data_IF_530244220449
#
_entry.id   IF_530244220449
#
_cell.length_a   1.000
_cell.length_b   1.000
_cell.length_c   1.000
_cell.angle_alpha   90.00
_cell.angle_beta   90.00
_cell.angle_gamma   90.00
#
_symmetry.space_group_name_H-M   'P 1'
#
loop_
_entity.id
_entity.type
_entity.pdbx_description
1 polymer ?
#
# COMPACT_ATOMS: atom_id res chain seq x y z
N UNK A 1 23.63 -70.13 -10.40
CA UNK A 1 22.43 -70.59 -10.97
C UNK A 1 21.46 -69.33 -11.66
N UNK A 2 21.51 -68.84 -12.12
CA UNK A 2 20.57 -68.00 -13.16
C UNK A 2 19.20 -68.40 -13.10
N UNK A 3 18.23 -67.61 -12.39
CA UNK A 3 17.20 -67.57 -13.25
C UNK A 3 16.23 -65.97 -13.48
N UNK A 4 15.98 -65.43 -14.45
CA UNK A 4 15.72 -64.00 -15.07
C UNK A 4 14.03 -64.01 -14.58
N UNK A 5 14.00 -62.50 -14.12
CA UNK A 5 12.35 -61.84 -13.93
C UNK A 5 12.31 -60.89 -14.96
N UNK A 6 10.65 -61.56 -15.54
CA UNK A 6 10.33 -61.12 -16.85
C UNK A 6 9.79 -59.72 -16.21
N UNK A 7 9.46 -58.68 -16.13
CA UNK A 7 8.55 -57.65 -16.10
C UNK A 7 7.48 -57.20 -17.11
N UNK A 8 6.34 -57.40 -17.09
CA UNK A 8 5.24 -57.19 -18.02
C UNK A 8 4.87 -56.30 -18.28
N UNK A 9 5.03 -55.14 -19.58
CA UNK A 9 4.81 -53.90 -19.73
C UNK A 9 2.86 -53.59 -20.03
N UNK A 10 2.19 -52.78 -19.00
CA UNK A 10 0.73 -52.67 -19.40
C UNK A 10 1.29 -51.50 -20.32
N UNK A 11 0.14 -51.19 -21.27
CA UNK A 11 -0.31 -50.31 -22.20
C UNK A 11 -1.18 -48.74 -21.60
N UNK A 12 -0.56 -47.80 -21.84
CA UNK A 12 -1.30 -46.84 -21.49
C UNK A 12 -2.11 -46.32 -22.49
N UNK A 13 -3.19 -46.26 -22.22
CA UNK A 13 -4.53 -45.48 -23.10
C UNK A 13 -4.56 -44.01 -22.86
N UNK A 14 -4.36 -43.36 -24.15
CA UNK A 14 -4.48 -42.21 -23.74
C UNK A 14 -6.10 -41.40 -23.63
N UNK A 15 -6.64 -40.98 -23.05
CA UNK A 15 -7.48 -40.08 -22.97
C UNK A 15 -7.87 -38.98 -23.19
N UNK A 16 -8.46 -38.32 -23.94
CA UNK A 16 -8.24 -36.92 -24.31
C UNK A 16 -8.99 -36.25 -23.36
N UNK A 17 -8.87 -35.30 -22.73
CA UNK A 17 -9.91 -34.36 -22.17
C UNK A 17 -10.16 -33.24 -22.18
N UNK A 18 -11.74 -32.71 -22.93
CA UNK A 18 -11.47 -31.99 -23.94
C UNK A 18 -12.43 -30.99 -22.48
N UNK A 19 -11.54 -29.86 -22.56
CA UNK A 19 -12.72 -28.45 -21.85
C UNK A 19 -13.24 -28.01 -22.12
N UNK A 20 -14.58 -27.60 -22.40
CA UNK A 20 -15.61 -26.66 -22.40
C UNK A 20 -15.00 -25.36 -21.90
N UNK A 21 -14.68 -24.46 -23.30
CA UNK A 21 -14.68 -22.66 -22.68
C UNK A 21 -16.05 -22.35 -22.27
N UNK A 22 -15.39 -21.85 -20.65
CA UNK A 22 -16.84 -20.66 -20.33
C UNK A 22 -17.45 -19.94 -21.35
N UNK A 23 -18.21 -19.45 -21.75
CA UNK A 23 -19.02 -18.29 -22.14
C UNK A 23 -18.51 -16.85 -21.58
N UNK A 24 -18.03 -15.85 -22.75
CA UNK A 24 -17.91 -14.62 -22.64
C UNK A 24 -18.21 -13.83 -21.84
N UNK A 25 -17.50 -13.13 -21.21
CA UNK A 25 -17.92 -12.45 -19.83
C UNK A 25 -19.42 -11.12 -20.67
N UNK A 26 -20.61 -10.48 -20.23
CA UNK A 26 -20.82 -9.57 -20.79
C UNK A 26 -20.39 -8.35 -19.39
N UNK A 27 -20.57 -7.34 -19.90
CA UNK A 27 -20.28 -5.89 -19.27
C UNK A 27 -19.03 -5.21 -19.63
N UNK A 28 -19.18 -3.72 -19.38
CA UNK A 28 -18.11 -2.78 -20.15
C UNK A 28 -17.18 -2.62 -20.24
N UNK A 29 -16.54 -3.93 -19.93
CA UNK A 29 -15.21 -4.43 -20.30
C UNK A 29 -14.77 -5.38 -20.93
N UNK A 30 -15.77 -6.06 -21.61
CA UNK A 30 -15.49 -7.16 -22.74
C UNK A 30 -15.19 -7.36 -23.58
N UNK A 31 -14.93 -5.70 -24.26
CA UNK A 31 -14.34 -5.72 -25.29
C UNK A 31 -12.47 -5.30 -25.35
N UNK A 32 -12.28 -5.10 -23.65
CA UNK A 32 -11.01 -5.10 -23.27
C UNK A 32 -10.39 -6.40 -23.53
N UNK A 33 -11.05 -7.09 -22.52
CA UNK A 33 -10.05 -8.54 -22.57
C UNK A 33 -9.91 -9.46 -23.99
N UNK A 34 -11.07 -9.05 -24.87
CA UNK A 34 -10.78 -9.56 -26.99
C UNK A 34 -9.44 -9.16 -26.94
N UNK A 35 -9.03 -8.40 -26.40
CA UNK A 35 -7.81 -7.67 -27.13
C UNK A 35 -6.34 -7.76 -26.43
N UNK A 36 -6.35 -8.83 -25.70
CA UNK A 36 -5.35 -9.76 -25.10
C UNK A 36 -4.95 -10.73 -25.67
N UNK A 37 -6.19 -11.60 -26.36
CA UNK A 37 -5.43 -12.66 -26.39
C UNK A 37 -5.19 -13.02 -27.89
N UNK A 38 -5.13 -11.94 -28.82
CA UNK A 38 -4.80 -11.74 -29.85
C UNK A 38 -3.07 -11.44 -30.46
N UNK A 39 -2.24 -11.90 -29.54
CA UNK A 39 -0.62 -11.69 -29.45
C UNK A 39 0.13 -13.01 -29.16
N UNK A 40 -0.36 -13.90 -29.54
CA UNK A 40 0.49 -15.35 -29.22
C UNK A 40 -0.06 -16.07 -30.42
N UNK A 41 1.13 -15.24 -31.62
CA UNK A 41 1.05 -15.79 -32.77
C UNK A 41 2.23 -17.01 -32.76
N UNK A 42 2.08 -18.71 -33.35
CA UNK A 42 2.89 -19.34 -32.88
C UNK A 42 4.23 -19.01 -34.03
N UNK A 43 5.23 -19.11 -34.43
CA UNK A 43 6.41 -19.20 -34.95
C UNK A 43 7.49 -20.32 -34.65
N UNK A 44 7.21 -21.67 -34.92
CA UNK A 44 8.42 -22.52 -34.41
C UNK A 44 9.24 -22.13 -35.37
N UNK A 45 10.98 -22.13 -35.27
CA UNK A 45 11.98 -22.42 -36.03
C UNK A 45 13.06 -22.73 -35.34
N UNK A 46 13.37 -23.72 -35.45
CA UNK A 46 14.69 -24.20 -34.97
C UNK A 46 15.71 -23.67 -35.93
N UNK A 47 17.33 -23.87 -34.64
CA UNK A 47 18.19 -22.90 -35.01
C UNK A 47 19.14 -24.48 -34.27
N UNK A 48 20.31 -24.49 -35.02
CA UNK A 48 21.21 -25.67 -34.34
C UNK A 48 22.35 -24.77 -33.26
N UNK A 49 22.41 -25.88 -32.90
CA UNK A 49 23.90 -25.38 -31.09
C UNK A 49 25.00 -25.72 -31.92
N UNK A 50 25.74 -24.44 -31.96
CA UNK A 50 26.71 -24.55 -32.57
C UNK A 50 27.53 -23.94 -31.06
N UNK A 51 28.16 -24.67 -30.23
CA UNK A 51 29.24 -24.91 -29.20
C UNK A 51 30.19 -23.74 -29.38
N UNK A 52 30.42 -22.48 -28.95
CA UNK A 52 31.35 -21.14 -28.92
C UNK A 52 31.64 -21.32 -27.40
N UNK A 53 33.24 -21.59 -27.48
CA UNK A 53 33.89 -21.53 -26.13
C UNK A 53 33.86 -20.01 -25.26
N UNK A 54 32.92 -19.62 -24.55
CA UNK A 54 32.68 -18.24 -24.24
C UNK A 54 34.02 -18.09 -23.20
N UNK A 55 35.34 -17.41 -23.44
CA UNK A 55 36.07 -16.79 -22.54
C UNK A 55 35.67 -15.65 -21.72
N UNK A 56 35.00 -16.29 -20.25
CA UNK A 56 34.68 -14.86 -19.66
C UNK A 56 35.63 -14.09 -19.13
N UNK A 57 35.88 -12.69 -19.53
CA UNK A 57 36.80 -11.79 -19.09
C UNK A 57 35.93 -11.45 -17.71
N UNK A 58 36.82 -11.59 -16.68
CA UNK A 58 36.43 -10.42 -15.25
C UNK A 58 36.19 -9.25 -15.49
N UNK A 59 35.34 -8.57 -15.77
CA UNK A 59 34.75 -7.40 -15.22
C UNK A 59 34.15 -7.38 -14.06
N UNK A 60 35.21 -6.78 -13.09
CA UNK A 60 34.24 -6.72 -11.62
C UNK A 60 33.27 -5.53 -12.01
N UNK A 61 32.20 -5.81 -11.80
CA UNK A 61 31.10 -4.82 -11.98
C UNK A 61 31.17 -5.02 -10.19
N UNK A 62 31.17 -3.62 -10.21
CA UNK A 62 30.86 -3.41 -8.42
C UNK A 62 29.62 -3.49 -8.97
N UNK A 63 28.69 -4.12 -8.16
CA UNK A 63 27.56 -3.98 -8.09
C UNK A 63 27.29 -3.12 -6.75
N UNK A 64 26.79 -1.80 -7.18
CA UNK A 64 26.81 -0.86 -5.75
C UNK A 64 25.52 -1.50 -5.22
N UNK A 65 25.89 -2.03 -3.85
CA UNK A 65 25.18 -2.83 -3.13
C UNK A 65 23.52 -2.06 -3.21
N UNK A 66 22.57 -2.69 -3.89
CA UNK A 66 21.38 -2.35 -3.80
C UNK A 66 21.14 -2.75 -2.21
N UNK A 67 21.03 -2.02 -1.24
CA UNK A 67 20.54 -1.74 -0.01
C UNK A 67 19.92 -3.14 0.28
N UNK A 68 20.57 -4.35 0.92
CA UNK A 68 20.04 -5.59 1.20
C UNK A 68 19.40 -5.66 2.17
N UNK A 69 19.67 -4.44 3.34
CA UNK A 69 18.51 -3.87 4.25
C UNK A 69 17.43 -3.56 4.07
N UNK A 70 16.38 -4.01 4.48
CA UNK A 70 14.96 -3.34 4.43
C UNK A 70 15.10 -1.94 5.18
N UNK A 71 13.87 -1.14 3.92
CA UNK A 71 14.03 -0.06 4.41
C UNK A 71 13.70 0.70 5.69
N UNK A 72 13.64 1.59 6.57
CA UNK A 72 12.89 2.16 7.26
C UNK A 72 11.61 3.35 7.13
N UNK A 73 11.05 2.83 7.26
CA UNK A 73 9.76 3.31 7.11
C UNK A 73 8.87 4.01 8.74
N UNK A 74 8.83 5.47 9.10
CA UNK A 74 8.39 6.27 10.03
C UNK A 74 6.87 6.14 9.80
N UNK A 75 6.11 5.80 11.24
CA UNK A 75 4.90 5.64 11.43
C UNK A 75 4.19 7.07 12.02
N UNK A 76 3.48 7.69 11.61
CA UNK A 76 3.00 8.90 12.51
C UNK A 76 1.90 8.56 13.63
N UNK A 77 2.42 8.78 15.18
CA UNK A 77 1.65 8.75 16.62
C UNK A 77 0.42 9.13 16.42
N UNK A 78 -0.78 8.84 16.33
CA UNK A 78 -2.14 9.48 16.86
C UNK A 78 -2.33 9.85 18.50
N UNK A 79 -2.72 11.07 18.30
CA UNK A 79 -3.36 11.20 20.15
C UNK A 79 -4.54 10.06 20.28
N UNK A 80 -4.67 10.12 21.34
CA UNK A 80 -6.18 9.24 21.35
C UNK A 80 -7.24 10.53 21.44
N UNK A 81 -8.93 9.98 21.24
CA UNK A 81 -9.47 10.93 21.53
C UNK A 81 -9.73 11.58 23.13
N UNK A 82 -10.07 12.78 22.93
CA UNK A 82 -10.12 13.65 24.12
C UNK A 82 -10.82 12.62 25.68
N UNK A 83 -11.12 11.58 25.31
CA UNK A 83 -11.65 10.91 26.44
C UNK A 83 -10.97 9.45 27.21
N UNK A 84 -9.89 9.02 26.77
CA UNK A 84 -9.18 8.34 27.17
C UNK A 84 -8.25 8.14 28.23
N UNK A 85 -8.82 8.21 29.48
CA UNK A 85 -8.04 8.60 30.56
C UNK A 85 -6.63 8.24 30.59
N UNK A 86 -6.12 7.54 29.77
CA UNK A 86 -4.81 7.37 29.04
C UNK A 86 -4.49 8.09 28.09
N UNK A 87 -3.60 9.60 28.10
CA UNK A 87 -3.43 10.74 27.47
C UNK A 87 -2.39 9.96 26.27
N UNK A 88 -1.54 8.57 26.63
CA UNK A 88 -0.76 7.99 26.01
C UNK A 88 -0.73 8.07 24.53
N UNK A 89 0.28 8.76 23.57
CA UNK A 89 0.28 8.72 22.08
C UNK A 89 0.03 7.00 21.87
N UNK A 90 -0.45 6.88 20.56
CA UNK A 90 -0.40 5.83 20.24
C UNK A 90 -0.02 4.98 18.45
N UNK A 91 -0.13 4.01 18.31
CA UNK A 91 0.07 3.46 16.97
C UNK A 91 -0.87 2.01 16.68
N UNK A 92 -1.83 1.88 16.25
CA UNK A 92 -2.41 0.68 16.14
C UNK A 92 -1.37 -0.57 15.14
N UNK A 93 -1.36 -1.87 15.92
CA UNK A 93 -0.02 -2.74 15.58
C UNK A 93 -0.35 -3.38 13.98
N UNK A 94 -1.49 -3.12 13.65
CA UNK A 94 -1.94 -3.06 11.98
C UNK A 94 -0.83 -2.67 10.97
N UNK A 95 -0.81 -1.30 11.29
CA UNK A 95 -0.29 -0.35 10.75
C UNK A 95 1.54 -0.92 10.30
N UNK A 96 2.06 -1.52 11.69
CA UNK A 96 3.50 -1.48 11.65
C UNK A 96 3.61 -3.01 10.88
N UNK A 97 2.58 -4.34 11.74
CA UNK A 97 2.36 -5.70 10.55
C UNK A 97 2.28 -5.61 9.12
N UNK A 98 1.33 -4.15 8.99
CA UNK A 98 1.45 -4.22 7.52
C UNK A 98 2.84 -3.75 6.56
N UNK A 99 3.50 -2.97 7.31
CA UNK A 99 5.15 -2.79 6.95
C UNK A 99 5.62 -3.53 6.65
N UNK A 100 5.88 -4.10 7.95
CA UNK A 100 6.52 -5.52 8.11
C UNK A 100 6.56 -6.72 7.25
N UNK A 101 5.62 -7.27 6.96
CA UNK A 101 4.79 -8.03 6.13
C UNK A 101 5.69 -8.04 5.21
N UNK A 102 6.13 -6.41 3.90
CA UNK A 102 6.43 -6.40 2.93
C UNK A 102 8.47 -6.39 2.95
N UNK A 103 8.47 -6.26 4.50
CA UNK A 103 10.12 -6.34 4.42
C UNK A 103 10.53 -5.01 4.77
N UNK A 104 9.82 -4.04 5.06
CA UNK A 104 10.40 -2.64 6.13
C UNK A 104 10.42 -2.75 7.53
N UNK A 105 11.58 -2.21 8.33
CA UNK A 105 11.60 -1.36 9.28
C UNK A 105 10.98 -0.93 9.96
N UNK A 106 10.15 -0.72 11.25
CA UNK A 106 9.29 0.22 11.52
C UNK A 106 10.04 1.19 12.48
N UNK A 107 9.61 2.73 12.53
CA UNK A 107 10.20 4.20 13.49
C UNK A 107 8.67 4.64 13.81
N UNK A 108 8.57 4.56 15.30
CA UNK A 108 6.92 5.57 15.58
C UNK A 108 7.68 7.00 15.33
N UNK A 109 6.67 7.56 14.39
CA UNK A 109 7.23 9.22 14.78
C UNK A 109 6.46 10.14 15.60
N UNK A 110 7.45 10.47 16.71
CA UNK A 110 6.73 10.91 17.74
C UNK A 110 6.28 12.45 17.13
N UNK A 111 5.23 13.24 18.22
CA UNK A 111 4.55 14.44 18.17
C UNK A 111 5.89 14.93 19.30
N UNK A 112 5.37 16.70 18.85
CA UNK A 112 5.73 17.28 20.09
C UNK A 112 7.54 17.78 19.71
N UNK A 113 7.88 17.01 18.64
CA UNK A 113 9.77 17.34 18.41
C UNK A 113 9.91 18.60 17.69
N UNK A 114 10.97 19.24 17.95
CA UNK A 114 11.43 20.21 17.23
C UNK A 114 11.54 20.22 15.92
N UNK A 115 11.69 21.18 15.21
CA UNK A 115 12.36 21.23 13.45
C UNK A 115 13.56 20.24 13.38
N UNK A 116 14.76 20.71 14.32
CA UNK A 116 16.12 19.79 14.04
C UNK A 116 15.63 18.43 14.05
N UNK A 117 14.98 17.60 15.54
CA UNK A 117 14.76 16.34 15.11
C UNK A 117 14.16 15.70 14.03
N UNK A 118 13.03 16.21 13.79
CA UNK A 118 12.17 16.29 12.89
C UNK A 118 12.82 15.86 11.33
N UNK A 119 13.91 16.65 11.26
CA UNK A 119 14.86 16.49 10.24
C UNK A 119 15.71 15.62 10.32
N UNK A 120 16.86 15.31 11.32
CA UNK A 120 17.68 14.24 11.80
C UNK A 120 16.28 12.72 11.58
N UNK A 121 15.24 13.06 12.06
CA UNK A 121 14.21 11.42 11.38
C UNK A 121 14.29 11.51 10.13
N UNK A 122 13.99 12.16 9.41
CA UNK A 122 13.50 12.72 8.00
C UNK A 122 14.56 11.36 7.04
N UNK A 123 15.86 12.58 7.05
CA UNK A 123 17.00 12.23 6.61
C UNK A 123 17.66 10.92 7.16
N UNK A 124 17.11 10.01 8.10
CA UNK A 124 17.41 8.55 8.74
C UNK A 124 16.22 7.71 8.33
N UNK A 125 15.27 7.99 7.78
CA UNK A 125 14.07 6.82 7.20
C UNK A 125 14.16 6.92 6.00
N UNK A 126 13.13 5.82 5.13
CA UNK A 126 13.36 5.96 3.98
C UNK A 126 11.90 5.95 3.57
N UNK A 127 11.04 6.44 4.46
CA UNK A 127 8.84 6.82 4.36
C UNK A 127 8.68 7.16 5.30
N UNK A 128 7.35 7.88 4.73
CA UNK A 128 6.30 8.03 5.57
C UNK A 128 4.82 7.54 5.84
N UNK A 129 4.19 6.51 6.28
CA UNK A 129 2.82 6.59 6.42
C UNK A 129 2.54 7.61 7.86
N UNK A 130 1.30 7.91 7.16
CA UNK A 130 0.05 8.96 8.24
C UNK A 130 -0.63 7.41 8.36
N UNK A 131 -1.14 7.09 9.28
CA UNK A 131 -2.33 6.30 9.65
C UNK A 131 -3.75 6.59 10.40
N UNK A 132 -4.70 5.72 9.79
CA UNK A 132 -6.12 6.30 10.25
C UNK A 132 -6.09 6.23 11.75
N UNK A 133 -7.13 6.79 12.47
CA UNK A 133 -7.54 7.58 13.39
C UNK A 133 -8.91 8.61 13.38
N UNK A 134 -8.61 9.49 14.49
CA UNK A 134 -9.61 10.35 14.73
C UNK A 134 -9.17 11.71 15.51
N UNK A 135 -7.70 12.04 15.46
CA UNK A 135 -7.17 13.03 15.92
C UNK A 135 -7.34 14.28 14.99
N UNK A 136 -7.88 15.16 15.49
CA UNK A 136 -7.80 16.68 14.81
C UNK A 136 -6.44 17.25 14.00
N UNK A 137 -6.52 17.29 12.46
CA UNK A 137 -5.83 17.80 11.47
C UNK A 137 -5.52 18.46 11.17
N UNK A 138 -6.43 19.73 11.67
CA UNK A 138 -6.11 21.15 11.55
C UNK A 138 -5.07 21.96 12.76
N UNK A 139 -5.44 21.18 14.14
CA UNK A 139 -4.93 22.32 15.16
C UNK A 139 -4.34 21.57 16.13
N UNK A 140 -3.41 20.92 15.95
CA UNK A 140 -3.44 19.82 17.27
C UNK A 140 -1.24 20.06 17.07
N UNK A 141 -1.18 18.86 18.18
CA UNK A 141 0.73 18.87 17.26
C UNK A 141 0.46 17.28 16.90
N UNK A 142 -0.21 17.02 16.48
CA UNK A 142 -0.59 16.10 15.03
C UNK A 142 -0.29 17.16 14.22
N UNK A 143 -1.08 17.95 13.89
CA UNK A 143 -1.39 18.60 12.48
C UNK A 143 0.29 19.64 12.52
N UNK A 144 1.16 20.16 13.87
CA UNK A 144 2.25 20.60 13.68
C UNK A 144 3.39 19.46 12.87
N UNK A 145 3.33 18.32 13.43
CA UNK A 145 4.32 17.22 13.07
C UNK A 145 3.70 16.80 11.42
N UNK A 146 2.40 16.64 11.09
CA UNK A 146 2.09 16.80 9.69
C UNK A 146 2.64 17.68 8.81
N UNK A 147 2.31 18.87 9.24
CA UNK A 147 2.91 19.87 8.04
C UNK A 147 4.41 20.11 7.92
N UNK A 148 5.23 19.44 9.05
CA UNK A 148 6.75 19.94 8.92
C UNK A 148 6.93 18.32 8.20
N UNK A 149 6.75 17.40 8.12
CA UNK A 149 6.63 16.10 7.77
C UNK A 149 6.59 16.31 6.32
N UNK A 150 4.98 17.15 5.90
CA UNK A 150 5.00 16.77 4.37
C UNK A 150 5.41 17.98 3.56
N UNK A 151 6.16 19.30 4.11
CA UNK A 151 6.53 20.03 3.65
C UNK A 151 8.57 19.51 3.40
N UNK A 152 9.09 18.90 4.46
CA UNK A 152 10.35 18.03 3.95
C UNK A 152 10.26 16.93 2.88
N UNK A 153 8.85 16.36 2.85
CA UNK A 153 8.94 15.45 1.84
C UNK A 153 8.73 16.36 0.53
N UNK A 154 8.17 17.27 0.58
CA UNK A 154 7.91 17.73 -0.96
C UNK A 154 8.87 18.32 -1.58
N UNK A 155 9.57 19.14 -0.58
CA UNK A 155 11.32 19.70 -0.65
C UNK A 155 12.38 18.71 -1.14
N UNK A 156 12.46 17.32 -0.45
CA UNK A 156 12.82 16.48 -1.09
C UNK A 156 12.32 15.71 -2.75
N UNK A 157 11.67 15.75 -2.61
CA UNK A 157 11.17 14.90 -3.79
C UNK A 157 11.10 16.30 -4.98
N UNK A 158 11.10 17.58 -4.92
CA UNK A 158 11.63 18.54 -5.22
C UNK A 158 12.91 19.00 -6.05
N UNK A 159 13.77 18.25 -5.08
CA UNK A 159 15.16 18.62 -5.35
C UNK A 159 15.98 17.09 -5.98
N UNK A 160 14.69 15.94 -6.15
CA UNK A 160 15.08 15.45 -6.60
C UNK A 160 15.95 14.02 -5.51
N UNK A 161 15.57 14.05 -4.44
CA UNK A 161 15.52 13.05 -3.21
C UNK A 161 14.20 12.07 -2.94
N UNK A 162 14.19 10.94 -3.63
CA UNK A 162 12.63 10.49 -3.53
C UNK A 162 11.93 10.00 -2.37
N UNK A 163 11.17 11.00 -1.71
CA UNK A 163 10.77 10.20 -0.11
C UNK A 163 9.26 9.77 -0.45
N UNK A 164 8.92 8.93 -0.64
CA UNK A 164 7.19 8.53 -0.47
C UNK A 164 6.77 8.61 0.67
N UNK A 165 5.35 9.16 0.57
CA UNK A 165 3.99 9.45 1.56
C UNK A 165 3.00 8.56 1.40
N UNK A 166 2.84 7.15 2.08
CA UNK A 166 1.41 6.77 2.44
C UNK A 166 0.18 7.50 3.06
N UNK A 167 -1.11 7.56 2.70
CA UNK A 167 -1.95 8.12 3.75
C UNK A 167 -3.39 6.91 4.05
N UNK A 168 -3.53 6.98 4.65
CA UNK A 168 -4.80 5.63 4.73
C UNK A 168 -5.59 6.25 5.86
N UNK A 169 -6.89 6.73 5.13
CA UNK A 169 -7.98 6.99 5.85
C UNK A 169 -7.85 8.57 6.86
N UNK A 170 -7.54 8.89 7.80
CA UNK A 170 -7.38 9.77 8.73
C UNK A 170 -6.13 10.41 8.13
N UNK A 171 -5.25 9.63 7.39
CA UNK A 171 -3.91 9.85 6.45
C UNK A 171 -4.13 10.69 5.14
N UNK A 172 -5.28 9.75 4.36
CA UNK A 172 -5.31 10.28 3.86
C UNK A 172 -6.53 11.68 3.23
N UNK A 173 -6.77 11.90 4.51
CA UNK A 173 -7.60 13.39 4.97
C UNK A 173 -7.01 14.19 4.81
N UNK A 174 -5.58 14.01 5.58
CA UNK A 174 -4.87 14.77 5.98
C UNK A 174 -3.70 15.17 4.69
N UNK A 175 -3.28 13.79 3.42
CA UNK A 175 -2.94 14.44 2.71
C UNK A 175 -3.37 15.17 1.47
N UNK A 176 -4.71 15.44 1.48
CA UNK A 176 -5.39 16.08 0.59
C UNK A 176 -6.06 18.05 1.85
N UNK A 177 -5.55 17.64 2.61
CA UNK A 177 -5.90 18.70 3.41
C UNK A 177 -4.41 20.00 3.70
N UNK A 178 -3.31 19.08 3.77
CA UNK A 178 -1.77 19.32 3.40
C UNK A 178 -1.87 20.09 1.43
N UNK A 179 -2.33 19.52 0.88
CA UNK A 179 -2.08 20.28 -0.82
C UNK A 179 -3.50 21.04 -0.79
N UNK A 180 -4.73 21.14 -0.58
CA UNK A 180 -5.26 22.30 -0.72
C UNK A 180 -5.10 23.05 -0.02
N UNK A 181 -4.81 23.48 1.02
CA UNK A 181 -4.06 24.13 2.62
C UNK A 181 -5.78 24.55 2.85
N UNK A 182 -6.81 23.73 2.89
CA UNK A 182 -7.94 24.30 3.25
C UNK A 182 -9.06 23.09 3.04
N UNK A 183 -10.03 23.06 4.32
CA UNK A 183 -10.78 21.69 4.70
C UNK A 183 -11.88 21.89 3.39
N UNK A 184 -11.22 20.49 2.87
CA UNK A 184 -12.21 19.83 1.60
C UNK A 184 -12.60 18.79 1.93
N UNK A 185 -13.57 18.22 3.21
CA UNK A 185 -14.15 17.00 3.49
C UNK A 185 -15.12 17.29 3.60
N UNK A 186 -16.09 16.50 3.56
CA UNK A 186 -17.57 16.14 3.31
C UNK A 186 -17.92 14.96 3.83
N UNK A 187 -19.28 15.52 4.80
CA UNK A 187 -20.05 14.20 5.65
C UNK A 187 -20.27 13.17 4.52
N UNK A 188 -20.40 12.18 4.88
CA UNK A 188 -20.52 10.41 4.05
C UNK A 188 -20.16 9.81 4.89
N UNK A 189 -22.04 8.42 4.94
CA UNK A 189 -21.68 7.64 5.55
C UNK A 189 -21.70 6.31 5.03
N UNK A 190 -20.02 6.04 5.56
CA UNK A 190 -19.37 5.00 5.22
C UNK A 190 -18.37 4.39 6.04
N UNK A 191 -18.95 4.23 7.57
CA UNK A 191 -18.32 3.54 8.38
C UNK A 191 -19.13 2.50 8.38
N UNK A 192 -17.86 1.20 8.96
CA UNK A 192 -17.71 0.29 8.84
C UNK A 192 -18.60 -0.73 7.91
N UNK A 193 -18.07 -0.92 6.71
CA UNK A 193 -18.32 -1.08 5.65
C UNK A 193 -17.31 -1.70 4.58
N UNK A 194 -17.54 -2.84 3.81
CA UNK A 194 -16.58 -3.29 3.31
C UNK A 194 -17.72 -3.26 1.42
N UNK A 195 -16.62 -2.46 0.42
CA UNK A 195 -16.90 -1.95 -0.96
C UNK A 195 -16.07 -3.11 -1.66
N UNK A 196 -16.43 -2.72 -2.97
CA UNK A 196 -15.35 -2.56 -4.06
C UNK A 196 -15.14 -1.53 -4.17
N UNK A 197 -14.32 -1.30 -5.34
CA UNK A 197 -13.14 -0.16 -5.82
C UNK A 197 -13.59 0.05 -6.88
N UNK A 198 -14.31 1.55 -7.37
CA UNK A 198 -14.79 1.73 -8.86
C UNK A 198 -13.87 2.55 -9.16
N UNK A 199 -12.44 1.95 -10.54
CA UNK A 199 -11.65 2.18 -10.65
C UNK A 199 -12.12 3.59 -11.85
N UNK A 200 -10.93 4.31 -12.13
CA UNK A 200 -11.59 5.58 -12.84
C UNK A 200 -10.52 5.31 -13.99
N UNK A 201 -10.61 6.49 -14.91
CA UNK A 201 -9.65 6.12 -16.31
C UNK A 201 -8.57 6.14 -15.67
N UNK A 202 -7.75 6.94 -14.85
CA UNK A 202 -6.72 7.48 -14.50
C UNK A 202 -5.87 5.95 -13.74
N UNK A 203 -6.64 5.26 -13.33
CA UNK A 203 -6.04 3.81 -13.11
C UNK A 203 -5.28 2.92 -14.03
N UNK A 204 -5.18 3.48 -15.48
CA UNK A 204 -4.68 2.58 -16.17
C UNK A 204 -2.80 3.15 -16.02
N UNK A 205 -2.99 4.38 -16.00
CA UNK A 205 -1.38 4.48 -15.17
C UNK A 205 -0.87 4.76 -13.84
N UNK A 206 -1.97 3.85 -13.11
CA UNK A 206 -1.61 3.66 -11.65
C UNK A 206 0.08 3.13 -11.25
N UNK A 207 0.70 4.03 -10.68
CA UNK A 207 2.04 3.42 -10.13
C UNK A 207 1.41 2.42 -8.83
N UNK A 208 0.42 2.49 -8.46
CA UNK A 208 0.37 1.69 -7.00
C UNK A 208 0.03 0.32 -7.49
N UNK A 209 -1.06 0.41 -8.64
CA UNK A 209 -1.41 -1.21 -9.14
C UNK A 209 -0.90 -1.69 -10.28
N UNK A 210 0.40 -1.43 -10.59
CA UNK A 210 1.11 -1.85 -12.13
C UNK A 210 1.93 -2.81 -11.69
N UNK A 211 1.86 -3.32 -9.77
CA UNK A 211 2.48 -4.90 -9.69
C UNK A 211 1.51 -5.74 -9.69
N UNK A 212 -0.04 -5.29 -10.13
CA UNK A 212 -1.39 -6.21 -8.93
C UNK A 212 -1.96 -7.14 -10.23
N UNK A 213 -1.78 -8.56 -10.36
CA UNK A 213 -2.08 -9.53 -11.10
C UNK A 213 -3.29 -8.97 -11.96
N UNK A 214 -3.74 -8.85 -12.72
CA UNK A 214 -5.16 -8.54 -13.62
C UNK A 214 -6.70 -8.77 -12.93
N UNK A 215 -6.35 -10.58 -12.48
CA UNK A 215 -7.49 -10.75 -11.85
C UNK A 215 -7.48 -10.16 -10.14
N UNK A 216 -6.32 -9.86 -9.33
CA UNK A 216 -6.91 -9.10 -8.55
C UNK A 216 -7.59 -7.81 -8.42
N UNK A 217 -7.45 -6.82 -9.83
CA UNK A 217 -7.71 -5.68 -10.18
C UNK A 217 -9.43 -5.98 -10.63
N UNK A 218 -9.60 -7.01 -10.97
CA UNK A 218 -11.06 -7.63 -11.07
C UNK A 218 -11.75 -8.04 -10.27
N UNK A 219 -11.22 -8.37 -9.06
CA UNK A 219 -11.67 -8.89 -7.95
C UNK A 219 -11.50 -7.48 -7.00
N UNK A 220 -11.04 -6.85 -6.82
CA UNK A 220 -10.71 -5.53 -6.10
C UNK A 220 -12.14 -4.44 -6.65
N UNK A 221 -12.61 -4.62 -8.34
CA UNK A 221 -13.39 -3.81 -9.06
C UNK A 221 -15.15 -4.55 -8.45
N UNK A 222 -15.10 -6.02 -8.10
CA UNK A 222 -16.32 -6.58 -7.74
C UNK A 222 -16.49 -6.98 -6.75
N UNK A 223 -15.67 -7.31 -5.82
CA UNK A 223 -16.36 -7.59 -4.51
C UNK A 223 -15.80 -6.82 -3.23
N UNK A 224 -16.59 -7.10 -2.39
CA UNK A 224 -16.72 -5.90 -0.91
C UNK A 224 -15.08 -5.98 -0.26
N UNK A 225 -13.82 -5.59 -0.44
CA UNK A 225 -12.69 -6.23 -0.62
C UNK A 225 -11.67 -5.22 0.11
N UNK A 226 -12.37 -3.53 0.62
CA UNK A 226 -12.13 -2.67 0.43
C UNK A 226 -12.78 -2.11 2.17
N UNK A 227 -12.02 -2.14 2.69
CA UNK A 227 -13.05 -1.73 4.27
C UNK A 227 -13.06 -0.04 4.69
N UNK A 228 -14.14 0.27 4.53
CA UNK A 228 -14.30 1.57 4.87
C UNK A 228 -14.68 1.93 6.31
N UNK A 229 -14.39 2.75 6.76
CA UNK A 229 -14.45 3.36 8.14
C UNK A 229 -14.32 4.65 8.81
N UNK A 230 -15.05 5.96 7.98
CA UNK A 230 -14.65 6.97 8.30
C UNK A 230 -16.26 7.82 8.10
N UNK A 231 -15.82 8.86 8.68
CA UNK A 231 -17.53 9.92 8.18
C UNK A 231 -17.78 10.88 7.65
N UNK A 232 -15.66 11.02 7.20
CA UNK A 232 -15.75 12.24 6.40
C UNK A 232 -14.61 11.83 4.89
N UNK A 233 -15.27 12.92 4.00
CA UNK A 233 -14.53 12.52 2.53
C UNK A 233 -14.18 13.08 1.78
N UNK A 234 -13.18 13.39 0.19
CA UNK A 234 -12.82 14.06 -0.30
C UNK A 234 -13.85 13.78 -1.47
N UNK A 235 -14.83 14.11 -2.08
CA UNK A 235 -16.27 13.90 -2.63
C UNK A 235 -15.58 14.07 -4.27
N UNK A 236 -16.32 13.23 -5.09
CA UNK A 236 -15.46 13.74 -6.39
C UNK A 236 -15.59 15.05 -6.85
N UNK A 237 -16.71 15.62 -6.99
CA UNK A 237 -17.27 17.16 -7.29
C UNK A 237 -16.37 17.99 -6.30
N UNK A 238 -15.84 18.15 -5.11
CA UNK A 238 -15.05 18.69 -4.25
C UNK A 238 -13.95 18.39 -4.86
N UNK A 239 -13.05 17.51 -5.22
CA UNK A 239 -11.75 16.72 -5.78
C UNK A 239 -11.53 17.27 -7.24
N UNK A 240 -12.41 17.46 -8.08
CA UNK A 240 -12.69 17.89 -9.20
C UNK A 240 -12.66 19.10 -9.59
N UNK A 241 -13.49 19.99 -8.65
CA UNK A 241 -13.34 21.33 -8.41
C UNK A 241 -12.29 22.45 -8.05
N UNK A 242 -11.72 21.48 -7.28
CA UNK A 242 -10.63 22.03 -6.60
C UNK A 242 -9.50 22.00 -7.19
N UNK A 243 -8.63 23.12 -7.86
CA UNK A 243 -7.26 22.75 -8.53
C UNK A 243 -6.42 22.34 -8.11
N UNK A 244 -5.83 22.61 -6.95
CA UNK A 244 -4.64 22.20 -5.96
C UNK A 244 -4.87 20.39 -6.22
N UNK A 245 -6.14 20.02 -5.60
CA UNK A 245 -6.12 18.45 -5.51
C UNK A 245 -5.62 18.33 -6.77
N UNK A 246 -6.49 17.97 -7.83
CA UNK A 246 -6.92 17.74 -9.53
C UNK A 246 -5.51 18.32 -10.36
N UNK A 247 -4.74 18.96 -9.85
CA UNK A 247 -3.37 18.81 -10.93
C UNK A 247 -2.29 18.16 -9.74
N UNK A 248 -2.17 18.28 -8.48
CA UNK A 248 -1.60 17.86 -7.24
C UNK A 248 -1.42 15.60 -7.99
N UNK A 249 -3.16 15.29 -7.44
CA UNK A 249 -3.34 14.07 -7.03
C UNK A 249 -4.35 13.67 -8.55
N UNK A 250 -4.02 12.85 -8.94
CA UNK A 250 -5.13 10.97 -9.67
C UNK A 250 -5.71 10.55 -8.93
N UNK A 251 -6.76 10.75 -8.88
CA UNK A 251 -8.00 9.99 -8.31
C UNK A 251 -8.49 8.67 -9.38
N UNK A 252 -7.52 7.41 -8.57
CA UNK A 252 -7.38 6.26 -9.08
C UNK A 252 -8.73 5.43 -9.03
N UNK A 253 -9.38 5.41 -7.67
CA UNK A 253 -10.54 4.79 -7.38
C UNK A 253 -11.29 5.69 -6.84
N UNK A 254 -13.02 5.74 -6.81
CA UNK A 254 -13.64 6.29 -6.31
C UNK A 254 -14.99 5.31 -5.55
N UNK A 255 -15.49 5.37 -4.46
CA UNK A 255 -16.35 5.23 -4.11
C UNK A 255 -18.22 5.84 -3.84
N UNK A 256 -19.05 5.20 -3.71
CA UNK A 256 -20.30 5.61 -3.33
C UNK A 256 -20.38 5.53 -1.92
N UNK A 257 -21.46 6.96 -1.22
CA UNK A 257 -22.09 6.19 -0.29
C UNK A 257 -23.22 6.12 -0.31
N UNK A 258 -24.46 6.09 0.56
CA UNK A 258 -25.89 6.24 -0.17
C UNK A 258 -26.37 7.75 -0.80
N UNK A 259 -25.41 8.45 -0.71
CA UNK A 259 -25.77 10.14 -1.89
C UNK A 259 -25.11 10.35 -2.70
N UNK A 260 -23.43 10.07 -2.51
CA UNK A 260 -22.68 10.93 -2.86
C UNK A 260 -21.32 10.07 -3.55
N UNK A 261 -20.58 10.56 -4.71
CA UNK A 261 -19.69 9.66 -4.66
C UNK A 261 -18.03 10.58 -4.19
N UNK A 262 -16.95 9.63 -3.82
CA UNK A 262 -16.03 10.17 -2.65
C UNK A 262 -15.06 9.46 -3.31
N UNK A 263 -13.38 10.34 -3.85
CA UNK A 263 -12.41 9.64 -3.75
C UNK A 263 -11.63 8.22 -3.02
N UNK A 264 -11.58 6.90 -3.17
CA UNK A 264 -11.20 6.24 -2.02
C UNK A 264 -10.20 6.10 -2.40
N UNK A 265 -9.33 6.18 -3.08
CA UNK A 265 -7.71 5.92 -3.81
C UNK A 265 -7.41 7.32 -4.75
N UNK A 266 -6.27 7.72 -4.04
CA UNK A 266 -5.08 8.90 -4.89
C UNK A 266 -3.68 8.30 -4.84
N UNK A 267 -2.87 8.91 -5.93
CA UNK A 267 -1.51 8.79 -6.26
C UNK A 267 -1.41 10.47 -6.53
N UNK A 268 -0.06 10.92 -6.52
CA UNK A 268 0.86 12.05 -6.79
C UNK A 268 0.76 11.83 -8.35
N UNK A 269 0.58 13.25 -9.43
CA UNK A 269 1.05 12.64 -10.36
C UNK A 269 2.61 13.12 -10.31
N UNK A 270 3.08 13.52 -9.86
CA UNK A 270 4.92 13.89 -9.91
C UNK A 270 5.44 13.39 -8.85
N UNK A 271 4.78 13.26 -7.07
CA UNK A 271 5.54 13.37 -6.12
C UNK A 271 5.07 11.61 -6.14
N UNK A 272 5.56 10.79 -5.05
CA UNK A 272 5.25 9.90 -4.49
C UNK A 272 4.53 9.68 -3.69
N UNK A 273 3.62 10.50 -3.43
CA UNK A 273 2.62 10.71 -2.50
C UNK A 273 1.58 9.50 -2.67
N UNK A 274 0.82 8.76 -1.78
CA UNK A 274 -0.42 7.88 -2.01
C UNK A 274 -1.60 7.79 -1.12
N UNK A 275 -2.62 7.56 -1.35
CA UNK A 275 -3.48 7.70 -0.08
C UNK A 275 -4.54 6.20 -0.60
N UNK A 276 -5.39 5.98 0.34
CA UNK A 276 -6.47 5.01 0.54
C UNK A 276 -7.42 5.80 1.36
N UNK A 277 -8.99 6.18 1.35
CA UNK A 277 -9.59 6.11 2.45
C UNK A 277 -10.31 5.20 3.08
N UNK A 278 -9.96 3.51 2.65
CA UNK A 278 -10.29 2.43 3.09
C UNK A 278 -8.75 2.19 3.74
N UNK A 279 -9.00 1.23 4.34
CA UNK A 279 -8.00 0.82 5.58
C UNK A 279 -7.84 -0.99 4.83
N UNK A 280 -6.49 -1.15 3.97
CA UNK A 280 -5.88 -2.18 3.55
C UNK A 280 -4.98 -2.67 4.78
N UNK A 281 -4.20 -2.44 5.62
CA UNK A 281 -4.22 -3.01 7.04
C UNK A 281 -5.24 -4.02 7.90
N UNK A 282 -6.06 -3.73 7.81
CA UNK A 282 -7.37 -4.35 8.83
C UNK A 282 -7.73 -5.57 8.30
N UNK A 283 -7.34 -5.54 6.75
CA UNK A 283 -7.57 -7.37 6.31
C UNK A 283 -7.27 -8.49 6.55
N UNK A 284 -6.09 -8.07 7.45
CA UNK A 284 -4.86 -9.29 7.93
C UNK A 284 -5.00 -9.26 9.35
N UNK A 285 -4.85 -8.17 9.86
CA UNK A 285 -4.56 -7.86 10.91
C UNK A 285 -5.16 -7.50 11.98
N UNK A 286 -6.27 -7.13 12.05
CA UNK A 286 -7.54 -6.80 12.44
C UNK A 286 -9.21 -7.55 12.58
N UNK A 287 -9.81 -8.08 14.07
CA UNK A 287 -10.62 -8.83 14.25
C UNK A 287 -11.78 -8.26 14.40
N UNK A 288 -11.99 -6.91 15.59
CA UNK A 288 -12.98 -6.49 16.39
C UNK A 288 -14.19 -5.98 15.38
N UNK A 289 -14.40 -6.05 14.17
CA UNK A 289 -15.58 -5.49 13.24
C UNK A 289 -15.34 -7.10 12.51
N UNK A 290 -17.19 -7.17 12.27
CA UNK A 290 -17.27 -8.16 11.60
C UNK A 290 -17.82 -8.07 10.05
N UNK A 291 -17.47 -6.56 9.61
CA UNK A 291 -17.40 -6.19 8.20
C UNK A 291 -15.96 -6.45 7.78
N UNK A 292 -14.92 -6.16 8.31
CA UNK A 292 -13.86 -6.93 7.73
C UNK A 292 -13.68 -7.71 6.64
N UNK A 293 -13.33 -8.15 5.93
CA UNK A 293 -13.58 -9.36 5.16
C UNK A 293 -11.88 -9.48 4.54
N UNK A 294 -12.39 -10.99 5.24
CA UNK A 294 -11.19 -11.47 5.45
C UNK A 294 -10.87 -12.65 4.71
N UNK A 295 -10.86 -12.34 3.74
CA UNK A 295 -10.74 -13.37 2.40
C UNK A 295 -9.28 -13.57 2.19
N UNK A 296 -9.05 -14.90 1.55
CA UNK A 296 -7.37 -14.85 1.04
C UNK A 296 -7.22 -14.07 -0.16
N UNK A 297 -8.35 -13.32 -0.94
CA UNK A 297 -7.77 -12.38 -2.02
C UNK A 297 -7.57 -11.27 -0.86
N UNK A 298 -8.39 -10.79 0.80
CA UNK A 298 -7.88 -9.62 0.78
C UNK A 298 -6.66 -9.59 1.42
N UNK A 299 -6.04 -10.59 1.62
CA UNK A 299 -4.76 -10.45 2.60
C UNK A 299 -3.72 -10.54 0.59
N UNK A 300 -4.10 -11.12 -0.20
CA UNK A 300 -3.12 -10.83 -1.49
C UNK A 300 -2.93 -8.96 -1.50
N UNK A 301 -4.77 -8.43 -1.68
CA UNK A 301 -4.43 -7.02 -1.88
C UNK A 301 -3.99 -6.02 -0.77
N UNK A 302 -3.78 -6.89 0.53
CA UNK A 302 -3.10 -5.80 1.41
C UNK A 302 -1.74 -5.83 1.21
N UNK A 303 -1.12 -7.47 1.20
CA UNK A 303 0.39 -7.88 0.98
C UNK A 303 1.09 -6.83 -0.37
N UNK A 304 0.10 -7.06 -1.54
CA UNK A 304 1.04 -6.09 -2.80
C UNK A 304 0.40 -4.39 -2.57
N UNK A 305 -0.02 -4.08 -1.82
CA UNK A 305 -0.60 -2.72 -1.28
C UNK A 305 0.86 -2.43 -0.97
N UNK A 306 1.13 -3.01 0.36
CA UNK A 306 2.44 -3.19 2.23
C UNK A 306 3.69 -3.02 0.70
N UNK A 307 3.84 -4.10 -0.26
CA UNK A 307 4.92 -4.29 -1.13
C UNK A 307 5.36 -3.47 -1.88
N UNK A 308 4.39 -2.81 -2.48
CA UNK A 308 4.23 -1.14 -3.61
C UNK A 308 4.99 -0.15 -2.91
N UNK A 309 4.67 -0.25 -1.65
CA UNK A 309 4.61 1.55 -0.85
C UNK A 309 6.12 0.61 -0.43
N UNK A 310 6.34 -0.17 -0.11
CA UNK A 310 7.92 -0.59 0.87
C UNK A 310 8.99 -0.87 -0.86
N UNK A 311 8.53 -0.86 -1.70
CA UNK A 311 9.10 -0.85 -3.17
C UNK A 311 9.40 0.70 -3.06
N UNK A 312 8.57 1.65 -3.38
CA UNK A 312 8.52 3.21 -2.85
C UNK A 312 9.74 3.53 -2.16
N UNK A 313 9.81 2.83 -0.87
CA UNK A 313 10.55 3.67 0.27
C UNK A 313 12.64 3.22 -0.27
N UNK A 314 12.53 1.89 -0.96
CA UNK A 314 13.79 1.36 -1.26
C UNK A 314 14.76 2.58 -2.57
N UNK A 315 13.62 3.33 -2.89
CA UNK A 315 14.26 4.49 -4.18
C UNK A 315 14.96 5.63 -3.95
N UNK A 316 14.87 5.70 -2.43
CA UNK A 316 15.97 6.62 -1.28
C UNK A 316 17.55 6.02 -0.58
N UNK A 317 18.16 6.86 -0.49
CA UNK A 317 19.41 6.24 0.06
C UNK A 317 19.31 6.79 1.56
N UNK A 318 18.29 7.15 2.29
CA UNK A 318 18.36 7.89 3.63
C UNK A 318 18.57 6.60 4.59
N UNK A 319 19.30 7.10 5.51
CA UNK A 319 19.78 6.16 6.73
C UNK A 319 20.22 6.64 7.61
N UNK A 320 20.02 6.02 9.13
CA UNK A 320 20.68 6.49 10.55
C UNK A 320 22.15 6.77 10.00
N UNK A 321 22.46 7.32 10.96
CA UNK A 321 23.94 8.01 10.96
C UNK A 321 24.83 6.42 12.17
N UNK A 322 24.04 5.77 12.24
CA UNK A 322 24.60 4.31 12.63
C UNK A 322 23.63 3.21 13.17
N UNK A 323 23.86 2.04 13.05
CA UNK A 323 23.10 0.85 13.90
C UNK A 323 22.87 1.14 15.53
N UNK A 324 23.20 1.40 16.04
CA UNK A 324 22.56 1.85 17.35
C UNK A 324 21.83 2.77 17.73
N UNK A 325 22.13 3.92 16.66
CA UNK A 325 20.63 5.03 16.63
C UNK A 325 19.73 4.52 15.88
N UNK A 326 19.92 3.33 14.94
CA UNK A 326 18.49 2.58 14.38
C UNK A 326 17.84 1.92 14.97
N UNK A 327 18.68 0.71 16.06
CA UNK A 327 18.19 -0.09 16.73
C UNK A 327 17.28 0.75 17.88
N UNK A 328 17.70 1.56 18.85
CA UNK A 328 17.50 2.70 19.64
C UNK A 328 16.13 2.95 19.03
N UNK A 329 15.70 3.36 17.50
CA UNK A 329 14.34 3.97 17.10
C UNK A 329 13.59 2.80 17.28
N UNK A 330 13.42 2.05 16.72
CA UNK A 330 12.82 0.89 16.11
C UNK A 330 11.77 0.40 17.15
N UNK A 331 10.30 0.42 16.65
CA UNK A 331 9.40 0.31 16.82
C UNK A 331 9.49 -0.98 18.51
N UNK A 332 10.35 -2.30 18.06
CA UNK A 332 11.25 -3.22 18.63
C UNK A 332 11.52 -2.90 19.79
N UNK A 333 11.41 -2.22 20.40
CA UNK A 333 11.76 -0.85 21.81
C UNK A 333 10.38 -0.92 22.49
N UNK A 334 9.22 -0.87 21.79
CA UNK A 334 7.56 -0.72 22.18
C UNK A 334 7.14 -1.70 22.48
N UNK A 335 6.50 -2.17 23.42
CA UNK A 335 5.02 -3.47 23.59
C UNK A 335 3.90 -3.34 23.05
N UNK A 336 3.80 -4.28 22.38
CA UNK A 336 2.12 -4.32 21.63
C UNK A 336 1.33 -4.27 22.43
N UNK A 337 0.16 -3.52 23.49
CA UNK A 337 -0.91 -3.85 24.47
C UNK A 337 -2.14 -4.17 23.75
N UNK A 338 -2.99 -5.62 24.45
CA UNK A 338 -3.97 -5.62 23.82
C UNK A 338 -4.98 -5.28 24.07
N UNK A 339 -5.87 -4.54 23.30
CA UNK A 339 -6.94 -3.59 23.58
C UNK A 339 -8.50 -4.82 23.98
N UNK A 340 -7.97 -5.89 23.78
CA UNK A 340 -9.23 -6.69 23.66
C UNK A 340 -10.16 -7.03 22.39
N UNK A 341 -11.63 -7.18 22.47
CA UNK A 341 -12.43 -7.32 21.88
C UNK A 341 -13.20 -5.79 21.91
N UNK A 342 -12.82 -4.43 22.99
CA UNK A 342 -12.56 -3.42 23.02
C UNK A 342 -12.51 -2.29 21.74
N UNK A 343 -13.08 -1.72 21.22
CA UNK A 343 -12.53 -0.98 20.24
C UNK A 343 -12.31 -1.46 18.81
N UNK A 344 -11.50 -0.54 18.02
CA UNK A 344 -11.27 -1.20 16.45
C UNK A 344 -10.38 -1.73 16.17
N UNK A 345 -9.51 -1.39 17.08
CA UNK A 345 -7.88 -2.15 17.01
C UNK A 345 -7.50 -3.38 18.46
N UNK A 346 -7.15 -4.55 17.92
CA UNK A 346 -6.90 -5.66 18.54
C UNK A 346 -5.47 -5.10 19.19
N UNK A 347 -4.65 -4.89 18.96
CA UNK A 347 -3.41 -4.30 19.82
C UNK A 347 -3.05 -2.86 18.86
N UNK A 348 -2.35 -2.10 20.33
CA UNK A 348 -2.00 -0.92 20.02
C UNK A 348 -0.64 -0.88 20.94
N UNK A 349 0.31 0.13 20.49
CA UNK A 349 1.81 0.56 20.80
C UNK A 349 1.66 1.62 21.24
N UNK A 350 1.44 1.54 22.78
CA UNK A 350 1.50 3.17 23.89
C UNK A 350 3.17 3.45 23.35
N UNK A 351 3.22 4.51 22.61
CA UNK A 351 4.72 5.29 22.73
C UNK A 351 4.96 6.48 23.89
#
# INVERSE_FOLDING_TARGET
>A
MERSGTRRKMPLSGGCLTFRTPPPPSGPWATWLSSLSTKLGRTSTCLPLRRSRIKLSSTTTVLSSLHLTGPVIGVLVQSPRLQSADRRLFIAASYIKFLEAAGAKVVPVLLERSLGEYKELFNSINGLLLPGGSTNIYTTNYSRALRILFKLALEANRKGDYFPVWGTCLGFQALSFMVSSEIRLTRTNSKGMALPLNFTKEAKGSRMFSGFPDELIQELASKPLALHSHKWSVTSRVFYTDHTLSTFYRAITTNWDEKQEYVSTLEGYRYPFYGTQWHPEKLAFEWNQSSIPHSALGIRIMFYLAEFFVNEARKNFHSFSSEAKERKALIWNYYAVSSGVRGVYVQKYYI
#
